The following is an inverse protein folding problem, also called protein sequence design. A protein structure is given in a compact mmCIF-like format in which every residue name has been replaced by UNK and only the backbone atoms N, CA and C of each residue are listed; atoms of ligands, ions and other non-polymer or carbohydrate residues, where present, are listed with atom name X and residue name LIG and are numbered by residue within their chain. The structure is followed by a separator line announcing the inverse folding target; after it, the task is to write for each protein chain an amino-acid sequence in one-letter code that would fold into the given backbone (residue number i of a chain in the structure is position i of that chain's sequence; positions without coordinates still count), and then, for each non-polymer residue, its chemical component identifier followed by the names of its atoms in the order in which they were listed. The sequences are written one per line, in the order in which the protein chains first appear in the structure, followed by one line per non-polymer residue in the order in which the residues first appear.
data_IF_650371308795
#
_entry.id   IF_650371308795
#
_cell.length_a   1.000
_cell.length_b   1.000
_cell.length_c   1.000
_cell.angle_alpha   90.00
_cell.angle_beta   90.00
_cell.angle_gamma   90.00
#
_symmetry.space_group_name_H-M   'P 1'
#
loop_
_entity.id
_entity.type
_entity.pdbx_description
1 polymer ?
#
# COMPACT_ATOMS: atom_id res chain seq x y z
N UNK A 1 -3.51 -15.74 1.88
CA UNK A 1 -3.09 -15.78 1.21
C UNK A 1 -4.01 -13.85 1.13
N UNK A 2 -3.29 -12.56 0.50
CA UNK A 2 -4.12 -11.35 0.89
C UNK A 2 -5.14 -11.87 -0.14
N UNK A 3 -6.11 -10.92 -0.38
CA UNK A 3 -7.62 -10.85 -0.75
C UNK A 3 -8.16 -9.55 -1.36
N UNK A 4 -7.27 -8.50 -0.30
CA UNK A 4 -8.05 -7.43 0.25
C UNK A 4 -6.90 -6.94 0.66
N UNK A 5 -7.01 -5.49 0.87
CA UNK A 5 -6.02 -4.48 1.18
C UNK A 5 -6.72 -2.88 0.92
N UNK A 6 -6.78 -2.09 1.97
CA UNK A 6 -7.69 -1.01 2.28
C UNK A 6 -6.67 -0.14 2.60
N UNK A 7 -6.23 1.67 2.61
CA UNK A 7 -5.40 2.27 3.16
C UNK A 7 -5.90 3.83 2.82
N UNK A 8 -6.47 3.81 4.16
CA UNK A 8 -7.31 5.13 4.63
C UNK A 8 -6.53 5.96 5.33
N UNK A 9 -6.31 7.46 4.86
CA UNK A 9 -5.80 8.75 5.60
C UNK A 9 -3.98 8.34 6.03
N UNK A 10 -3.26 8.01 4.88
CA UNK A 10 -1.93 7.46 5.28
C UNK A 10 -0.83 7.95 4.14
N UNK A 11 -0.08 9.18 4.74
CA UNK A 11 0.21 10.38 3.80
C UNK A 11 -0.35 11.33 3.08
N UNK A 12 -0.33 10.78 1.87
CA UNK A 12 -1.19 11.63 0.71
C UNK A 12 -2.73 11.26 0.18
N UNK A 13 -2.36 9.84 0.85
CA UNK A 13 -4.13 9.30 0.20
C UNK A 13 -5.48 9.03 1.42
N UNK A 14 -6.40 9.49 0.45
CA UNK A 14 -7.50 9.71 1.62
C UNK A 14 -8.05 8.53 1.60
N UNK A 15 -8.07 7.99 0.54
CA UNK A 15 -8.73 6.58 0.35
C UNK A 15 -8.10 5.47 -0.62
N UNK A 16 -7.53 4.59 -0.63
CA UNK A 16 -7.31 3.22 -1.36
C UNK A 16 -7.53 2.25 -1.11
N UNK A 17 -8.11 1.77 -2.31
CA UNK A 17 -8.98 -0.21 -2.21
C UNK A 17 -7.87 -0.82 -3.21
N UNK A 18 -7.92 -2.19 -2.78
CA UNK A 18 -6.89 -2.89 -3.81
C UNK A 18 -6.95 -4.90 -3.84
N UNK A 19 -8.19 -5.24 -4.53
CA UNK A 19 -8.27 -5.91 -4.40
C UNK A 19 -7.23 -6.82 -5.31
N UNK A 20 -6.46 -8.16 -4.66
CA UNK A 20 -5.89 -9.09 -5.42
C UNK A 20 -6.20 -10.26 -5.65
N UNK A 21 -6.31 -10.92 -7.00
CA UNK A 21 -6.22 -11.88 -7.70
C UNK A 21 -5.39 -12.91 -7.45
N UNK A 22 -5.60 -14.35 -7.66
CA UNK A 22 -4.42 -15.63 -7.55
C UNK A 22 -3.48 -15.28 -8.58
N UNK A 23 -2.22 -15.67 -8.03
CA UNK A 23 -1.13 -15.57 -8.99
C UNK A 23 -0.32 -14.40 -9.02
N UNK A 24 -0.34 -13.79 -9.86
CA UNK A 24 1.22 -12.73 -9.30
C UNK A 24 0.11 -11.14 -9.85
N UNK A 25 0.48 -10.11 -8.81
CA UNK A 25 0.17 -8.61 -8.80
C UNK A 25 0.84 -8.24 -9.05
N UNK A 26 0.47 -7.42 -10.40
CA UNK A 26 2.04 -6.46 -11.36
C UNK A 26 1.13 -4.76 -10.67
N UNK A 27 2.06 -3.87 -10.38
CA UNK A 27 1.59 -2.27 -10.16
C UNK A 27 2.65 -1.61 -10.76
N UNK A 28 1.49 -0.85 -11.61
CA UNK A 28 1.98 0.20 -12.66
C UNK A 28 1.69 1.59 -12.19
N UNK A 29 2.01 2.49 -12.93
CA UNK A 29 2.32 3.65 -13.13
C UNK A 29 3.53 5.13 -13.07
N UNK A 30 3.42 6.52 -12.87
CA UNK A 30 4.37 6.81 -13.21
C UNK A 30 5.00 7.17 -11.79
N UNK A 31 6.31 8.02 -11.89
CA UNK A 31 6.57 8.24 -10.55
C UNK A 31 6.37 9.40 -9.76
N UNK A 32 5.91 8.78 -8.52
CA UNK A 32 4.96 9.58 -7.98
C UNK A 32 3.11 9.41 -7.79
N UNK A 33 2.59 7.94 -8.77
CA UNK A 33 1.64 7.49 -8.92
C UNK A 33 1.29 7.14 -7.28
N UNK A 34 1.52 6.89 -6.56
CA UNK A 34 1.43 6.21 -5.35
C UNK A 34 1.59 4.72 -5.04
N UNK A 35 2.49 4.16 -5.87
CA UNK A 35 2.61 2.76 -6.19
C UNK A 35 3.79 2.20 -4.64
N UNK A 36 4.65 3.24 -4.16
CA UNK A 36 5.29 2.88 -3.09
C UNK A 36 4.13 2.84 -1.99
N UNK A 37 3.40 4.06 -1.62
CA UNK A 37 2.51 3.83 -0.71
C UNK A 37 1.86 2.13 -0.50
N UNK A 38 1.46 1.75 -1.31
CA UNK A 38 0.84 0.54 -1.18
C UNK A 38 1.67 -0.33 -0.88
N UNK A 39 3.09 -0.57 -0.84
CA UNK A 39 4.55 -1.08 -0.31
C UNK A 39 4.56 -0.89 1.04
N UNK A 40 4.98 0.30 1.29
CA UNK A 40 4.91 0.96 2.40
C UNK A 40 3.69 0.14 3.27
N UNK A 41 2.35 0.38 3.08
CA UNK A 41 1.11 0.13 4.03
C UNK A 41 1.21 -1.22 3.79
N UNK A 42 2.03 -2.33 2.81
CA UNK A 42 2.02 -3.79 3.20
C UNK A 42 3.17 -4.40 3.93
N UNK A 43 4.56 -3.61 4.16
CA UNK A 43 5.37 -3.42 4.95
C UNK A 43 5.05 -3.32 6.62
N UNK A 44 4.03 -2.55 6.77
CA UNK A 44 3.84 -1.77 8.21
C UNK A 44 2.85 -3.50 8.68
N UNK A 45 2.11 -4.07 7.42
CA UNK A 45 1.26 -4.84 8.52
C UNK A 45 2.04 -6.28 8.39
N UNK A 46 3.23 -6.08 7.97
CA UNK A 46 3.78 -7.48 8.30
C UNK A 46 4.73 -7.01 9.10
N UNK A 47 4.75 -6.04 9.63
CA UNK A 47 5.44 -5.79 11.14
C UNK A 47 7.15 -4.83 10.93
N UNK A 48 6.74 -4.08 9.85
CA UNK A 48 8.56 -3.63 9.68
C UNK A 48 7.99 -2.21 10.65
N UNK A 49 9.31 -1.79 10.96
CA UNK A 49 9.38 -0.65 11.74
C UNK A 49 8.30 0.72 10.94
N UNK A 50 7.62 1.29 11.57
CA UNK A 50 7.08 3.11 11.31
C UNK A 50 7.75 3.80 11.58
N UNK A 51 8.49 4.60 10.55
CA UNK A 51 9.03 5.93 10.96
C UNK A 51 7.57 6.89 11.16
N UNK A 52 8.37 8.06 12.10
CA UNK A 52 7.33 9.32 12.06
C UNK A 52 7.19 9.83 11.40
N UNK A 53 8.30 9.96 10.43
CA UNK A 53 7.97 10.42 8.85
C UNK A 53 6.47 9.93 8.14
N UNK A 54 5.86 8.85 8.82
CA UNK A 54 4.48 8.50 8.22
C UNK A 54 3.03 9.26 8.66
N UNK A 55 3.44 10.45 9.15
CA UNK A 55 2.04 10.83 9.69
C UNK A 55 1.91 12.12 9.09
#
# INVERSE_FOLDING_TARGET
MINWLTVRNFIIVRDVEVVFSPGMTVLTGETGAGKSLIVDAMAILLGDRTSADII
#
